data_IF_262319727850
#
_entry.id   IF_262319727850
#
_cell.length_a   1.000
_cell.length_b   1.000
_cell.length_c   1.000
_cell.angle_alpha   90.00
_cell.angle_beta   90.00
_cell.angle_gamma   90.00
#
_symmetry.space_group_name_H-M   'P 1'
#
loop_
_entity.id
_entity.type
_entity.pdbx_description
1 polymer ?
#
# COMPACT_ATOMS: atom_id res chain seq x y z
N UNK A 1 -0.72 -6.07 14.13
CA UNK A 1 -2.31 -6.58 14.31
C UNK A 1 -2.66 -6.05 12.67
N UNK A 2 -3.26 -7.25 11.62
CA UNK A 2 -3.80 -7.30 10.35
C UNK A 2 -4.72 -6.77 10.29
N UNK A 3 -5.18 -5.66 9.30
CA UNK A 3 -6.56 -5.58 8.87
C UNK A 3 -7.66 -7.14 8.66
N UNK A 4 -7.84 -7.41 9.36
CA UNK A 4 -8.51 -8.84 9.18
C UNK A 4 -10.20 -8.95 9.24
N UNK A 5 -10.90 -9.65 8.20
CA UNK A 5 -12.47 -9.48 8.50
C UNK A 5 -13.19 -7.70 8.45
N UNK A 6 -12.40 -7.55 6.99
CA UNK A 6 -13.60 -6.75 6.53
C UNK A 6 -15.41 -6.55 6.25
N UNK A 7 -15.96 -7.62 6.70
CA UNK A 7 -16.81 -8.15 6.63
C UNK A 7 -18.09 -8.17 7.77
N UNK A 8 -17.57 -7.91 8.88
CA UNK A 8 -18.24 -7.44 10.33
C UNK A 8 -17.57 -7.89 11.28
N UNK A 9 -16.50 -8.34 11.11
CA UNK A 9 -16.55 -9.41 12.82
C UNK A 9 -17.50 -10.46 13.13
N UNK A 10 -17.28 -10.96 13.78
CA UNK A 10 -18.47 -11.44 14.70
C UNK A 10 -19.24 -10.63 15.47
N UNK A 11 -19.06 -9.36 15.02
CA UNK A 11 -19.95 -8.65 15.48
C UNK A 11 -21.26 -7.70 14.86
N UNK A 12 -20.72 -8.14 13.57
CA UNK A 12 -21.53 -7.79 12.30
C UNK A 12 -21.67 -6.30 12.14
N UNK A 13 -21.05 -5.74 13.14
CA UNK A 13 -20.53 -3.88 12.78
C UNK A 13 -19.59 -3.58 12.27
N UNK A 14 -19.22 -4.33 11.06
CA UNK A 14 -17.73 -3.80 10.06
C UNK A 14 -16.19 -4.18 10.84
N UNK A 15 -15.66 -3.77 10.35
CA UNK A 15 -14.24 -3.92 10.79
C UNK A 15 -13.89 -2.82 11.97
N UNK A 16 -13.52 -3.46 13.26
CA UNK A 16 -13.47 -3.06 14.49
C UNK A 16 -11.88 -1.66 14.32
N UNK A 17 -11.82 -1.51 13.62
CA UNK A 17 -10.51 -0.53 13.11
C UNK A 17 -11.16 0.88 12.99
N UNK A 18 -12.69 0.98 12.01
CA UNK A 18 -13.24 1.76 11.70
C UNK A 18 -12.60 1.98 10.04
N UNK A 19 -12.13 1.46 9.69
CA UNK A 19 -11.68 1.55 8.59
C UNK A 19 -13.25 1.10 7.74
N UNK A 20 -13.87 -0.05 7.71
CA UNK A 20 -14.99 -0.58 6.97
C UNK A 20 -16.51 -0.84 7.52
N UNK A 21 -16.74 -0.05 7.69
CA UNK A 21 -18.13 -0.06 8.61
C UNK A 21 -18.69 1.04 8.27
N UNK A 22 -20.27 1.27 8.21
CA UNK A 22 -21.08 2.11 8.12
C UNK A 22 -21.82 2.06 9.72
N UNK A 23 -21.09 1.71 10.91
CA UNK A 23 -21.55 1.89 12.31
C UNK A 23 -20.83 3.44 12.58
N UNK A 24 -21.49 4.18 13.23
CA UNK A 24 -21.02 5.81 13.54
C UNK A 24 -19.95 5.75 14.43
N UNK A 25 -20.29 4.74 15.71
CA UNK A 25 -19.04 4.82 16.78
C UNK A 25 -18.22 4.61 16.18
N UNK A 26 -17.84 3.01 15.55
CA UNK A 26 -16.27 2.77 15.11
C UNK A 26 -15.83 3.37 14.17
N UNK A 27 -16.68 4.65 13.08
CA UNK A 27 -16.05 5.35 12.16
C UNK A 27 -14.93 6.33 12.83
N UNK A 28 -15.49 6.58 13.89
CA UNK A 28 -14.91 7.50 15.15
C UNK A 28 -13.34 7.32 15.25
N UNK A 29 -13.19 6.03 15.45
CA UNK A 29 -11.96 5.63 15.93
C UNK A 29 -10.93 5.62 15.44
N UNK A 30 -10.99 5.91 13.82
CA UNK A 30 -9.60 6.49 13.30
C UNK A 30 -9.98 7.99 13.44
N UNK A 31 -8.55 8.60 13.35
CA UNK A 31 -8.37 9.54 13.30
C UNK A 31 -8.08 10.33 12.30
N UNK A 32 -8.79 11.32 11.15
CA UNK A 32 -8.73 11.35 9.97
C UNK A 32 -7.42 11.93 9.50
N UNK A 33 -6.70 13.21 10.25
CA UNK A 33 -5.29 14.14 10.48
C UNK A 33 -4.41 12.72 9.94
N UNK A 34 -4.77 12.09 10.82
CA UNK A 34 -3.63 11.17 11.54
C UNK A 34 -3.43 9.97 10.61
N UNK A 35 -4.66 9.41 9.92
CA UNK A 35 -4.45 8.62 8.49
C UNK A 35 -4.46 9.36 7.27
N UNK A 36 -4.85 10.56 6.92
CA UNK A 36 -4.10 10.96 6.18
C UNK A 36 -3.11 11.25 6.22
N UNK A 37 -1.96 11.71 6.95
CA UNK A 37 -0.41 12.01 7.18
C UNK A 37 0.10 10.92 7.03
N UNK A 38 -0.39 9.38 7.66
CA UNK A 38 -0.04 7.74 7.02
C UNK A 38 -0.02 7.51 5.55
N UNK A 39 -1.09 7.55 5.24
CA UNK A 39 -1.15 8.01 3.18
C UNK A 39 -0.51 8.66 2.69
N UNK A 40 -0.21 9.64 2.83
CA UNK A 40 1.27 10.59 2.58
C UNK A 40 2.32 10.20 2.73
N UNK A 41 2.77 9.64 3.98
CA UNK A 41 4.21 8.86 4.12
C UNK A 41 4.26 7.83 3.40
N UNK A 42 3.12 7.05 3.01
CA UNK A 42 3.66 5.45 2.48
C UNK A 42 3.90 5.68 0.62
N UNK A 43 2.92 7.03 0.36
CA UNK A 43 3.02 7.06 -1.13
C UNK A 43 3.90 8.12 -1.11
N UNK A 44 4.29 8.42 -0.42
CA UNK A 44 5.98 9.57 -0.66
C UNK A 44 7.09 8.46 -0.20
N UNK A 45 7.52 7.47 0.71
CA UNK A 45 8.16 6.63 0.71
C UNK A 45 8.28 5.49 -0.72
N UNK A 46 6.72 5.07 -1.56
CA UNK A 46 7.04 4.48 -2.16
C UNK A 46 7.45 5.30 -3.40
N UNK A 47 7.22 6.25 -3.86
CA UNK A 47 7.48 7.08 -4.72
C UNK A 47 9.39 7.00 -5.14
N UNK A 48 9.56 7.61 -3.44
CA UNK A 48 11.20 7.66 -3.56
C UNK A 48 12.14 6.74 -3.72
N UNK A 49 11.50 5.38 -3.49
CA UNK A 49 12.04 3.87 -3.64
C UNK A 49 12.22 3.91 -5.24
N UNK A 50 10.91 4.06 -5.97
CA UNK A 50 10.33 3.78 -7.27
C UNK A 50 11.38 4.83 -8.03
N UNK A 51 11.76 6.01 -7.66
CA UNK A 51 12.74 6.93 -8.40
C UNK A 51 13.75 5.81 -8.04
N UNK A 52 14.63 5.67 -7.24
CA UNK A 52 15.86 5.01 -7.03
C UNK A 52 15.81 3.59 -7.88
N UNK A 53 15.11 2.67 -8.22
CA UNK A 53 15.26 2.17 -8.44
C UNK A 53 15.35 2.44 -10.12
N UNK A 54 14.59 3.11 -10.85
CA UNK A 54 14.56 3.94 -12.10
C UNK A 54 16.05 4.34 -12.38
N UNK A 55 16.57 5.90 -11.55
CA UNK A 55 17.90 5.79 -11.44
C UNK A 55 19.35 4.85 -11.84
N UNK A 56 18.95 3.88 -11.13
CA UNK A 56 19.87 2.45 -11.54
C UNK A 56 19.84 2.08 -12.43
N UNK A 57 18.18 1.98 -13.31
CA UNK A 57 18.28 1.60 -14.36
C UNK A 57 18.49 2.49 -15.59
N UNK A 58 19.15 3.60 -15.13
CA UNK A 58 19.18 4.60 -16.06
C UNK A 58 17.89 5.49 -16.71
N UNK A 59 16.75 4.92 -16.32
CA UNK A 59 15.62 5.65 -16.49
C UNK A 59 14.38 6.84 -15.80
N UNK A 60 13.86 7.94 -16.30
CA UNK A 60 13.98 8.74 -15.79
C UNK A 60 12.08 9.13 -15.24
N UNK A 61 11.27 8.24 -16.20
CA UNK A 61 9.85 8.17 -16.29
C UNK A 61 10.01 6.65 -16.21
N UNK A 62 8.25 6.32 -15.10
CA UNK A 62 7.73 5.27 -14.86
C UNK A 62 7.57 4.67 -16.69
N UNK A 63 7.17 5.27 -18.02
CA UNK A 63 6.93 4.62 -19.09
C UNK A 63 7.47 4.29 -19.48
N UNK A 64 9.15 4.41 -19.50
CA UNK A 64 10.04 3.63 -19.88
C UNK A 64 10.30 2.52 -19.26
N UNK A 65 10.03 2.01 -18.08
CA UNK A 65 9.90 0.66 -17.83
C UNK A 65 8.95 -0.03 -18.02
N UNK A 66 7.46 0.89 -18.26
CA UNK A 66 6.63 -0.40 -18.78
C UNK A 66 6.69 -1.21 -19.97
N UNK A 67 6.80 -2.97 -19.70
CA UNK A 67 7.08 -3.31 -21.01
C UNK A 67 8.87 -4.57 -20.89
N UNK A 68 9.58 -3.30 -20.21
CA UNK A 68 10.82 -3.50 -20.51
C UNK A 68 10.99 -4.89 -19.84
N UNK A 69 10.72 -6.22 -20.01
CA UNK A 69 11.08 -7.55 -19.65
C UNK A 69 12.64 -7.75 -19.71
N UNK A 70 13.41 -7.11 -20.86
CA UNK A 70 15.46 -7.07 -20.59
C UNK A 70 15.68 -6.67 -19.67
N UNK A 71 15.08 -6.01 -18.64
CA UNK A 71 15.76 -5.85 -17.01
C UNK A 71 15.47 -6.23 -16.01
N UNK A 72 14.67 -7.37 -16.74
CA UNK A 72 14.37 -8.39 -15.61
C UNK A 72 15.30 -9.75 -16.04
N UNK A 73 16.23 -10.80 -14.57
CA UNK A 73 16.69 -11.58 -15.13
C UNK A 73 16.08 -12.87 -13.88
N UNK A 74 15.50 -13.61 -14.89
CA UNK A 74 15.95 -14.90 -13.37
C UNK A 74 16.61 -15.88 -12.57
N UNK A 75 16.47 -15.29 -11.42
CA UNK A 75 17.47 -16.02 -10.52
C UNK A 75 16.88 -17.14 -9.79
N UNK A 76 16.37 -18.29 -10.91
CA UNK A 76 15.97 -19.49 -10.04
C UNK A 76 17.19 -20.19 -8.93
N UNK A 77 16.40 -20.64 -8.07
CA UNK A 77 16.94 -21.73 -7.07
C UNK A 77 17.59 -22.82 -7.49
N UNK A 78 18.52 -22.96 -7.02
CA UNK A 78 19.38 -24.61 -7.27
C UNK A 78 18.71 -25.35 -6.51
N UNK A 79 18.51 -26.58 -8.02
CA UNK A 79 17.55 -28.08 -7.72
C UNK A 79 18.56 -28.54 -6.44
#
# INVERSE_FOLDING_TARGET
TRCSNCEGGPSGRGCPWGLTTTDIELQEWIQLEWAVKRLDNYYTAVQWRLRDILSKLGLNDVKELVGRTDLLKYIGGEK
#
